data_IF_160682387159
#
_entry.id   IF_160682387159
#
_cell.length_a   1.000
_cell.length_b   1.000
_cell.length_c   1.000
_cell.angle_alpha   90.00
_cell.angle_beta   90.00
_cell.angle_gamma   90.00
#
_symmetry.space_group_name_H-M   'P 1'
#
loop_
_entity.id
_entity.type
_entity.pdbx_description
1 polymer ?
#
# COMPACT_ATOMS: atom_id res chain seq x y z
N UNK A 1 -14.47 37.13 -34.75
CA UNK A 1 -15.13 35.51 -34.46
C UNK A 1 -14.07 34.67 -34.26
N UNK A 2 -13.91 34.01 -33.10
CA UNK A 2 -13.41 32.82 -32.66
C UNK A 2 -12.53 32.14 -33.54
N UNK A 3 -11.31 31.60 -33.15
CA UNK A 3 -10.82 30.05 -33.37
C UNK A 3 -11.13 28.80 -33.74
N UNK A 4 -10.25 28.28 -34.42
CA UNK A 4 -9.92 26.92 -34.05
C UNK A 4 -8.25 26.56 -34.12
N UNK A 5 -7.51 26.87 -33.38
CA UNK A 5 -6.42 26.04 -33.41
C UNK A 5 -6.84 24.31 -33.59
N UNK A 6 -6.54 23.59 -34.73
CA UNK A 6 -6.20 22.49 -34.73
C UNK A 6 -4.92 22.46 -34.16
N UNK A 7 -4.80 21.98 -32.92
CA UNK A 7 -3.53 21.06 -32.28
C UNK A 7 -3.18 20.28 -33.12
N UNK A 8 -2.70 20.19 -34.24
CA UNK A 8 -1.95 18.89 -34.40
C UNK A 8 -1.17 18.34 -33.71
N UNK A 9 -2.16 17.90 -33.01
CA UNK A 9 -1.87 16.62 -32.08
C UNK A 9 -0.78 15.81 -33.36
N UNK A 10 0.66 15.81 -33.35
CA UNK A 10 1.16 15.00 -34.25
C UNK A 10 0.77 13.60 -33.73
N UNK A 11 0.32 12.96 -34.28
CA UNK A 11 0.05 11.12 -34.36
C UNK A 11 1.14 10.86 -34.49
N UNK A 12 2.66 10.76 -33.90
CA UNK A 12 3.74 10.79 -33.40
C UNK A 12 3.70 8.96 -34.15
N UNK A 13 3.71 8.35 -35.06
CA UNK A 13 3.19 7.07 -35.27
C UNK A 13 4.35 6.52 -34.69
N UNK A 14 3.76 5.24 -34.05
CA UNK A 14 5.31 4.20 -33.96
C UNK A 14 5.46 3.42 -35.28
N UNK A 15 6.80 3.67 -34.67
CA UNK A 15 7.68 2.56 -36.42
C UNK A 15 7.78 1.33 -35.94
N UNK A 16 7.39 0.48 -36.68
CA UNK A 16 7.50 -1.39 -36.05
C UNK A 16 8.97 -1.38 -36.90
N UNK A 17 9.94 -2.00 -37.00
CA UNK A 17 10.56 -2.91 -37.58
C UNK A 17 10.35 -3.98 -37.47
N UNK A 18 9.73 -5.22 -38.78
CA UNK A 18 9.32 -6.75 -38.69
C UNK A 18 10.40 -7.26 -38.86
N UNK A 19 11.54 -7.12 -39.25
CA UNK A 19 12.94 -7.51 -39.31
C UNK A 19 13.64 -7.84 -38.10
N UNK A 20 13.61 -6.76 -37.18
CA UNK A 20 14.82 -6.87 -36.23
C UNK A 20 13.52 -6.23 -35.19
N UNK A 21 12.23 -7.06 -34.80
CA UNK A 21 11.24 -6.97 -33.93
C UNK A 21 11.64 -5.59 -33.15
N UNK A 22 11.53 -4.72 -33.58
CA UNK A 22 11.43 -3.44 -32.72
C UNK A 22 10.58 -2.15 -33.00
N UNK A 23 10.20 -1.31 -32.18
CA UNK A 23 9.40 -0.29 -32.13
C UNK A 23 10.21 0.98 -31.57
N UNK A 24 9.79 1.88 -31.76
CA UNK A 24 9.84 3.30 -31.63
C UNK A 24 9.46 3.83 -30.34
N UNK A 25 8.44 3.06 -29.79
CA UNK A 25 7.49 3.40 -28.69
C UNK A 25 7.97 3.73 -27.49
N UNK A 26 7.90 4.80 -26.72
CA UNK A 26 8.68 4.94 -25.54
C UNK A 26 8.76 3.16 -24.70
N UNK A 27 8.24 2.70 -24.38
CA UNK A 27 7.90 1.32 -24.15
C UNK A 27 9.04 0.48 -24.03
N UNK A 28 9.73 0.49 -25.41
CA UNK A 28 10.89 -0.47 -26.16
C UNK A 28 11.92 0.55 -25.81
N UNK A 29 12.30 1.90 -25.93
CA UNK A 29 13.54 2.58 -25.69
C UNK A 29 13.78 2.71 -24.15
N UNK A 30 13.10 2.71 -23.19
CA UNK A 30 12.86 2.54 -21.87
C UNK A 30 13.21 1.07 -21.13
N UNK A 31 12.07 0.53 -21.46
CA UNK A 31 12.41 -0.94 -21.20
C UNK A 31 12.94 -1.95 -21.90
N UNK A 32 13.32 -1.93 -22.86
CA UNK A 32 14.28 -2.49 -23.94
C UNK A 32 13.42 -4.35 -23.97
N UNK A 33 11.87 -4.17 -24.03
CA UNK A 33 11.27 -5.56 -24.28
C UNK A 33 10.80 -5.06 -25.08
N UNK A 34 9.61 -6.91 -25.75
CA UNK A 34 8.72 -6.37 -26.49
C UNK A 34 7.41 -5.59 -26.05
N UNK A 35 7.20 -4.66 -26.65
CA UNK A 35 5.71 -3.91 -26.10
C UNK A 35 4.65 -4.42 -27.06
N UNK A 36 3.60 -3.78 -26.40
CA UNK A 36 1.84 -3.64 -26.77
C UNK A 36 1.87 -4.21 -28.50
N UNK A 37 2.86 -2.92 -29.18
CA UNK A 37 2.89 -3.00 -30.54
C UNK A 37 3.26 -3.69 -31.50
N UNK A 38 4.12 -4.44 -30.84
CA UNK A 38 4.84 -6.02 -31.41
C UNK A 38 4.13 -7.48 -30.77
N UNK A 39 3.46 -7.44 -29.77
CA UNK A 39 2.53 -8.22 -29.47
C UNK A 39 1.22 -8.28 -31.13
N UNK A 40 0.68 -6.90 -30.95
CA UNK A 40 -0.38 -6.98 -31.43
C UNK A 40 -0.68 -7.30 -32.86
N UNK A 41 0.69 -6.41 -33.40
CA UNK A 41 1.19 -6.63 -35.15
C UNK A 41 0.99 -7.89 -35.33
N UNK A 42 2.10 -8.85 -33.98
CA UNK A 42 1.98 -10.26 -34.48
C UNK A 42 0.73 -10.86 -34.85
N UNK A 43 -0.22 -10.63 -33.72
CA UNK A 43 -1.35 -11.53 -33.46
C UNK A 43 -2.16 -10.55 -34.46
N UNK A 44 -2.20 -9.74 -35.16
CA UNK A 44 -2.68 -8.95 -36.36
C UNK A 44 -2.23 -10.15 -38.15
N UNK A 45 -0.74 -10.21 -38.05
CA UNK A 45 -0.50 -11.04 -38.78
C UNK A 45 -0.18 -12.51 -38.82
N UNK A 46 -1.18 -12.60 -38.01
CA UNK A 46 -1.11 -14.56 -37.52
C UNK A 46 0.84 -15.10 -37.44
N UNK A 47 0.92 -14.40 -36.99
CA UNK A 47 3.06 -14.85 -36.78
C UNK A 47 3.17 -15.81 -35.88
N UNK A 48 2.88 -16.86 -36.41
CA UNK A 48 3.10 -18.41 -35.02
C UNK A 48 4.57 -18.31 -34.82
N UNK A 49 5.32 -17.61 -35.57
CA UNK A 49 6.91 -18.13 -34.77
C UNK A 49 7.34 -17.47 -33.30
N UNK A 50 7.53 -17.87 -32.80
CA UNK A 50 8.23 -17.63 -31.02
C UNK A 50 8.88 -16.11 -31.46
N UNK A 51 8.72 -15.28 -30.68
CA UNK A 51 9.85 -14.30 -30.46
C UNK A 51 11.23 -14.96 -30.72
N UNK A 52 12.10 -14.26 -31.94
CA UNK A 52 13.09 -14.54 -31.13
C UNK A 52 14.28 -14.40 -29.84
N UNK A 53 15.23 -15.12 -29.09
CA UNK A 53 15.60 -14.78 -28.24
C UNK A 53 16.57 -13.77 -28.58
N UNK A 54 17.00 -13.33 -29.21
CA UNK A 54 17.81 -12.34 -29.55
C UNK A 54 17.55 -10.79 -29.51
N UNK A 55 15.85 -10.74 -29.60
CA UNK A 55 15.31 -9.42 -29.21
C UNK A 55 15.06 -8.99 -28.09
N UNK A 56 15.14 -9.92 -27.34
CA UNK A 56 15.34 -9.45 -25.79
C UNK A 56 16.72 -9.49 -25.37
N UNK A 57 16.64 -8.12 -24.40
CA UNK A 57 17.67 -7.25 -24.48
C UNK A 57 18.68 -8.33 -23.23
N UNK A 58 19.61 -8.15 -23.33
CA UNK A 58 20.97 -8.93 -22.56
C UNK A 58 20.17 -8.40 -21.08
N UNK A 59 19.99 -7.26 -20.50
CA UNK A 59 19.49 -6.82 -19.21
C UNK A 59 18.29 -7.76 -18.60
N UNK A 60 17.49 -8.25 -19.13
CA UNK A 60 16.51 -8.86 -19.19
C UNK A 60 16.61 -11.15 -19.11
N UNK A 61 17.39 -11.47 -18.95
CA UNK A 61 18.54 -12.54 -19.26
C UNK A 61 18.35 -12.95 -17.75
N UNK A 62 18.08 -13.98 -18.08
CA UNK A 62 18.07 -14.72 -16.26
C UNK A 62 19.32 -14.56 -15.76
N UNK A 63 20.45 -15.00 -16.72
CA UNK A 63 21.79 -14.98 -16.57
C UNK A 63 22.25 -13.59 -15.91
N UNK A 64 21.80 -12.60 -16.71
CA UNK A 64 22.45 -11.29 -16.00
C UNK A 64 21.67 -10.46 -14.78
N UNK A 65 19.92 -10.82 -15.00
CA UNK A 65 19.54 -10.44 -13.20
C UNK A 65 20.11 -11.29 -12.34
N UNK A 66 20.75 -12.47 -12.45
CA UNK A 66 21.14 -13.29 -11.42
C UNK A 66 23.30 -12.66 -11.44
N UNK A 67 23.70 -12.21 -12.72
CA UNK A 67 24.93 -11.66 -12.03
C UNK A 67 24.83 -10.28 -11.63
N UNK A 68 23.58 -9.29 -11.99
CA UNK A 68 23.37 -7.83 -11.37
C UNK A 68 23.16 -8.21 -9.89
N UNK A 69 22.14 -9.54 -9.63
CA UNK A 69 21.68 -9.72 -8.47
C UNK A 69 23.26 -10.26 -7.14
N UNK A 70 24.05 -10.59 -8.06
CA UNK A 70 25.07 -10.77 -7.33
C UNK A 70 26.48 -10.21 -7.30
N UNK A 71 26.38 -8.82 -8.16
CA UNK A 71 26.80 -7.51 -8.11
C UNK A 71 26.71 -6.73 -6.73
N UNK A 72 25.47 -7.08 -6.82
CA UNK A 72 24.14 -6.34 -5.69
C UNK A 72 24.70 -6.69 -4.50
N UNK A 73 25.54 -6.94 -3.69
CA UNK A 73 25.81 -7.50 -2.68
C UNK A 73 25.45 -6.38 -1.52
N UNK A 74 24.11 -6.86 -1.07
CA UNK A 74 24.23 -6.24 0.32
C UNK A 74 23.08 -6.98 0.67
N UNK A 75 23.76 -8.07 1.52
CA UNK A 75 22.79 -9.07 2.42
C UNK A 75 23.03 -10.45 2.04
N UNK A 76 23.21 -11.86 2.48
CA UNK A 76 23.18 -13.01 2.28
C UNK A 76 22.07 -13.71 1.63
N UNK A 77 22.47 -14.74 0.92
CA UNK A 77 21.74 -15.65 0.89
C UNK A 77 21.03 -16.78 1.82
N UNK A 78 19.93 -16.46 1.85
CA UNK A 78 18.36 -16.94 2.49
C UNK A 78 18.10 -18.33 1.60
N UNK A 79 18.54 -19.26 0.89
CA UNK A 79 18.12 -20.77 0.48
C UNK A 79 17.13 -20.85 1.43
N UNK A 80 16.13 -19.84 2.39
CA UNK A 80 15.38 -20.86 3.12
C UNK A 80 13.92 -21.20 2.69
N UNK A 81 12.88 -22.05 2.39
CA UNK A 81 12.05 -22.27 2.31
C UNK A 81 10.80 -21.35 2.89
N UNK A 82 9.71 -21.38 2.05
CA UNK A 82 8.48 -20.07 2.05
C UNK A 82 8.48 -20.48 3.26
N UNK A 83 8.47 -19.82 4.69
CA UNK A 83 7.94 -19.79 5.93
C UNK A 83 7.00 -18.45 5.99
N UNK A 84 5.75 -18.38 6.22
CA UNK A 84 5.01 -17.46 5.85
C UNK A 84 5.37 -16.55 7.76
N UNK A 85 6.23 -16.50 7.96
CA UNK A 85 7.21 -15.29 9.20
C UNK A 85 6.07 -14.46 9.60
N UNK A 86 5.33 -14.18 10.47
CA UNK A 86 4.95 -13.25 11.42
C UNK A 86 6.12 -12.27 11.43
N UNK A 87 6.12 -11.10 10.79
CA UNK A 87 6.80 -9.73 11.05
C UNK A 87 6.85 -9.53 12.09
N UNK A 88 7.57 -9.71 13.39
CA UNK A 88 7.75 -8.97 14.51
C UNK A 88 8.57 -7.78 14.21
N UNK A 89 8.08 -6.53 13.62
CA UNK A 89 8.10 -5.47 13.30
C UNK A 89 9.35 -5.28 14.14
N UNK A 90 10.74 -5.74 13.28
CA UNK A 90 12.20 -5.18 14.17
C UNK A 90 11.70 -3.51 14.15
N UNK A 91 11.66 -3.04 15.26
CA UNK A 91 11.70 -1.82 15.72
C UNK A 91 13.46 -1.44 15.27
N UNK A 92 13.26 -1.07 13.87
CA UNK A 92 14.22 -0.48 13.29
C UNK A 92 14.62 1.09 13.91
N UNK A 93 15.52 1.74 14.17
CA UNK A 93 15.48 3.22 14.65
C UNK A 93 15.93 3.62 13.66
N UNK A 94 15.27 3.75 12.38
CA UNK A 94 15.19 4.39 11.58
C UNK A 94 14.15 5.36 11.80
N UNK A 95 14.31 6.80 11.29
CA UNK A 95 13.51 7.85 11.62
C UNK A 95 11.99 7.43 10.79
N UNK A 96 11.37 7.10 11.04
CA UNK A 96 10.69 7.44 9.85
C UNK A 96 9.78 8.66 9.49
N UNK A 97 9.84 8.60 7.88
CA UNK A 97 9.72 9.67 7.23
C UNK A 97 8.15 10.52 7.39
N UNK A 98 7.94 11.43 7.19
CA UNK A 98 6.45 12.13 7.13
C UNK A 98 5.70 11.33 6.45
N UNK A 99 5.45 10.77 5.39
CA UNK A 99 4.77 10.31 4.62
C UNK A 99 4.59 9.15 5.40
N UNK A 100 5.06 7.89 5.84
CA UNK A 100 4.89 7.04 7.05
C UNK A 100 4.50 7.36 7.81
N UNK A 101 4.51 8.50 8.77
CA UNK A 101 3.77 8.65 10.19
C UNK A 101 2.62 9.24 9.65
N UNK A 102 2.15 9.88 8.40
CA UNK A 102 0.90 10.38 8.24
C UNK A 102 -0.02 9.58 7.80
N UNK A 103 0.63 8.19 6.85
CA UNK A 103 -0.50 7.25 6.42
C UNK A 103 -0.60 6.19 7.76
N UNK A 104 0.56 6.05 8.84
CA UNK A 104 0.04 5.26 10.11
C UNK A 104 -0.88 5.99 10.93
N UNK A 105 -0.96 7.25 10.93
CA UNK A 105 -2.34 8.13 11.95
C UNK A 105 -3.53 7.94 10.88
N UNK A 106 -3.44 8.20 9.56
CA UNK A 106 -4.51 7.91 8.67
C UNK A 106 -5.70 6.77 8.60
N UNK A 107 -4.77 5.60 8.78
CA UNK A 107 -5.19 4.46 9.01
C UNK A 107 -6.49 4.45 10.12
N UNK A 108 -5.54 4.49 11.32
CA UNK A 108 -6.60 4.66 12.44
C UNK A 108 -7.50 5.82 12.53
N UNK A 109 -7.31 7.07 11.99
CA UNK A 109 -8.21 7.89 11.65
C UNK A 109 -9.58 7.61 10.77
N UNK A 110 -9.36 6.93 9.51
CA UNK A 110 -10.44 6.37 9.13
C UNK A 110 -11.15 4.95 10.38
N UNK A 111 -10.41 4.02 10.49
CA UNK A 111 -11.22 3.39 11.39
C UNK A 111 -11.76 3.99 12.49
N UNK A 112 -11.53 4.68 13.29
CA UNK A 112 -12.42 5.42 13.97
C UNK A 112 -13.22 5.85 13.47
N UNK A 113 -13.13 6.36 12.29
CA UNK A 113 -14.71 7.26 11.70
C UNK A 113 -15.75 6.00 11.23
N UNK A 114 -15.32 4.96 10.88
CA UNK A 114 -15.96 3.51 10.33
C UNK A 114 -16.37 3.04 11.36
N UNK A 115 -15.56 2.82 12.70
CA UNK A 115 -16.75 2.24 13.90
C UNK A 115 -17.93 3.71 14.36
N UNK A 116 -16.95 4.61 14.57
CA UNK A 116 -18.21 5.69 15.05
C UNK A 116 -19.31 5.68 14.16
N UNK A 117 -19.21 5.70 12.66
CA UNK A 117 -20.59 6.46 12.08
C UNK A 117 -21.74 5.43 12.16
N UNK A 118 -21.21 3.50 12.94
CA UNK A 118 -22.37 2.75 13.25
C UNK A 118 -22.70 3.50 14.29
N UNK A 119 -22.48 3.71 15.14
CA UNK A 119 -22.60 4.24 16.77
C UNK A 119 -24.25 4.69 16.83
N UNK A 120 -24.69 4.82 17.40
CA UNK A 120 -26.36 5.79 17.87
C UNK A 120 -25.96 7.06 17.73
N UNK A 121 -26.85 8.09 17.56
CA UNK A 121 -26.61 9.80 17.34
C UNK A 121 -25.78 9.89 18.34
N UNK A 122 -26.23 10.20 19.60
CA UNK A 122 -25.86 10.53 21.17
C UNK A 122 -24.75 10.15 20.94
N UNK A 123 -24.06 8.60 21.23
CA UNK A 123 -22.72 8.18 21.16
C UNK A 123 -22.02 8.84 20.24
N UNK A 124 -22.48 8.89 18.86
CA UNK A 124 -21.97 9.67 18.07
C UNK A 124 -21.51 11.02 18.25
N UNK A 125 -22.09 11.75 18.43
CA UNK A 125 -21.74 13.22 19.38
C UNK A 125 -20.89 13.08 20.07
N UNK A 126 -20.95 11.82 21.25
CA UNK A 126 -20.13 12.20 22.18
C UNK A 126 -18.96 12.01 21.68
N UNK A 127 -18.75 10.96 21.07
CA UNK A 127 -17.16 10.79 20.04
C UNK A 127 -16.80 11.96 19.63
N UNK A 128 -17.65 12.79 18.68
CA UNK A 128 -17.26 13.85 17.48
C UNK A 128 -16.85 15.01 18.92
N UNK A 129 -17.29 15.37 19.29
CA UNK A 129 -17.02 16.17 20.51
C UNK A 129 -15.94 15.73 21.71
N UNK A 130 -15.46 14.41 21.54
CA UNK A 130 -13.90 14.31 22.30
C UNK A 130 -13.03 14.13 21.43
N UNK A 131 -13.19 13.70 20.22
CA UNK A 131 -12.26 13.97 18.77
C UNK A 131 -11.97 15.11 18.32
N UNK A 132 -12.74 16.21 18.57
CA UNK A 132 -12.32 17.52 18.33
C UNK A 132 -11.29 17.85 19.20
N UNK A 133 -11.48 17.70 20.66
CA UNK A 133 -10.55 17.69 21.95
C UNK A 133 -9.43 17.30 21.75
N UNK A 134 -9.36 16.53 20.96
CA UNK A 134 -7.92 15.39 20.71
C UNK A 134 -7.30 16.25 19.32
N UNK A 135 -8.27 16.66 18.88
CA UNK A 135 -7.67 17.28 17.35
C UNK A 135 -6.82 18.83 17.94
N UNK A 136 -7.51 19.44 19.25
CA UNK A 136 -7.06 20.53 19.89
C UNK A 136 -6.18 20.77 20.30
N UNK A 137 -5.29 19.40 21.04
CA UNK A 137 -4.02 19.10 21.53
C UNK A 137 -3.44 18.37 20.77
N UNK A 138 -3.50 17.88 19.63
CA UNK A 138 -2.40 17.37 19.01
C UNK A 138 -1.87 18.75 18.06
N UNK A 139 -2.81 19.25 17.77
CA UNK A 139 -2.73 20.95 17.46
C UNK A 139 -1.78 21.86 17.92
N UNK A 140 -1.74 21.74 19.39
CA UNK A 140 -0.99 22.42 20.74
C UNK A 140 0.52 21.75 20.77
N UNK A 141 0.94 20.71 19.71
CA UNK A 141 2.11 19.56 20.09
C UNK A 141 1.73 18.59 21.11
N UNK A 142 0.79 18.44 21.85
CA UNK A 142 0.29 17.46 23.03
C UNK A 142 -0.07 16.03 22.55
N UNK A 143 0.28 15.31 23.28
CA UNK A 143 -0.02 13.65 22.99
C UNK A 143 -1.24 13.30 24.14
N UNK A 144 -2.70 13.37 23.53
CA UNK A 144 -3.94 13.48 24.69
C UNK A 144 -4.26 12.42 25.09
N UNK A 145 -4.38 12.01 26.24
CA UNK A 145 -4.62 11.23 27.50
C UNK A 145 -6.04 10.61 27.41
N UNK A 146 -5.62 9.91 27.56
CA UNK A 146 -7.85 9.49 27.10
C UNK A 146 -8.15 8.49 28.63
N UNK A 147 -8.47 9.40 29.47
CA UNK A 147 -9.16 8.63 30.61
C UNK A 147 -10.07 7.56 30.92
N UNK A 148 -9.85 6.25 30.71
CA UNK A 148 -10.71 5.35 30.80
C UNK A 148 -11.79 5.31 31.80
N UNK A 149 -13.45 5.29 31.91
CA UNK A 149 -13.89 5.67 32.57
C UNK A 149 -14.33 4.30 34.12
N UNK A 150 -13.41 4.37 34.36
CA UNK A 150 -13.98 3.49 36.32
C UNK A 150 -15.43 2.83 35.64
N UNK A 151 -15.35 1.61 35.45
CA UNK A 151 -16.44 0.43 35.34
C UNK A 151 -17.05 0.88 36.94
N UNK A 152 -18.14 1.52 37.12
CA UNK A 152 -18.56 1.18 38.15
C UNK A 152 -19.19 0.00 38.69
N UNK A 153 -18.58 -1.35 39.27
CA UNK A 153 -19.42 -2.47 39.00
C UNK A 153 -19.45 -1.84 40.35
N UNK A 154 -21.42 -2.11 40.47
CA UNK A 154 -22.30 -2.40 41.22
C UNK A 154 -22.10 -3.14 42.59
N UNK A 155 -22.28 -2.51 43.55
CA UNK A 155 -22.22 -3.12 45.01
C UNK A 155 -23.55 -3.95 45.01
N UNK A 156 -23.20 -5.38 44.54
CA UNK A 156 -24.23 -6.30 44.52
C UNK A 156 -24.43 -7.01 46.15
N UNK A 157 -25.51 -6.36 46.86
CA UNK A 157 -26.16 -6.44 48.13
C UNK A 157 -26.24 -7.84 48.60
N UNK A 158 -25.85 -8.37 48.94
CA UNK A 158 -25.77 -9.50 49.50
C UNK A 158 -27.23 -9.75 50.42
N UNK A 159 -27.75 -10.67 50.48
CA UNK A 159 -28.98 -10.99 51.57
C UNK A 159 -28.15 -11.76 52.91
N UNK A 160 -28.74 -11.03 54.24
CA UNK A 160 -27.98 -11.74 55.35
C UNK A 160 -28.93 -12.86 55.53
N UNK A 161 -28.34 -14.29 56.19
CA UNK A 161 -29.19 -15.13 56.34
C UNK A 161 -28.68 -15.42 58.08
N UNK A 162 -29.37 -15.82 59.00
CA UNK A 162 -29.45 -15.72 60.17
C UNK A 162 -28.71 -16.41 61.24
N UNK A 163 -27.93 -15.77 62.77
CA UNK A 163 -27.54 -16.82 63.46
C UNK A 163 -28.16 -18.06 63.53
N UNK A 164 -27.77 -19.16 64.32
CA UNK A 164 -28.23 -19.88 65.04
C UNK A 164 -27.74 -19.75 66.73
N UNK A 165 -28.76 -18.89 67.52
CA UNK A 165 -28.65 -19.46 68.77
C UNK A 165 -28.70 -21.23 69.22
N UNK A 166 -28.29 -21.37 69.84
CA UNK A 166 -28.33 -22.09 71.22
C UNK A 166 -27.34 -22.78 71.81
N UNK A 167 -27.31 -22.53 73.55
CA UNK A 167 -27.40 -23.43 74.45
C UNK A 167 -25.46 -23.97 75.00
#
# INVERSE_FOLDING_TARGET
MTMKNKTDDILEEYMISTEAWTCSCIFRMTHLLPCRHIIYYRKETDCDRLLPKSIIHPRWLLKNYRKLKSKVTLVEDVEEAFEIRDIKTLSTTRTKSQNEKFSELQVIGKQIAEIGCQWGTTAHATLTASMVQVLEAVKAGNCPLLRQPESEHSQSTSPSLPEPDSD
#
